data_IF_727744173423
#
_entry.id   IF_727744173423
#
_cell.length_a   1.000
_cell.length_b   1.000
_cell.length_c   1.000
_cell.angle_alpha   90.00
_cell.angle_beta   90.00
_cell.angle_gamma   90.00
#
_symmetry.space_group_name_H-M   'P 1'
#
loop_
_entity.id
_entity.type
_entity.pdbx_description
1 polymer ?
#
# COMPACT_ATOMS: atom_id res chain seq x y z
N UNK A 1 -5.92 -20.45 26.43
CA UNK A 1 -6.20 -20.28 24.84
C UNK A 1 -5.52 -19.40 24.34
N UNK A 2 -5.67 -19.53 22.64
CA UNK A 2 -4.68 -18.75 21.83
C UNK A 2 -5.24 -19.12 20.30
N UNK A 3 -5.86 -18.05 20.24
CA UNK A 3 -6.85 -17.69 18.64
C UNK A 3 -6.12 -17.36 17.96
N UNK A 4 -5.89 -17.58 16.43
CA UNK A 4 -5.33 -17.19 15.17
C UNK A 4 -6.64 -16.41 14.55
N UNK A 5 -6.48 -15.80 13.77
CA UNK A 5 -7.02 -15.13 12.91
C UNK A 5 -6.64 -14.39 11.29
N UNK A 6 -7.10 -14.84 10.14
CA UNK A 6 -6.42 -13.97 9.08
C UNK A 6 -7.43 -13.12 8.42
N UNK A 7 -7.19 -12.00 8.21
CA UNK A 7 -8.32 -11.50 7.51
C UNK A 7 -7.45 -10.43 6.21
N UNK A 8 -8.44 -11.51 5.18
CA UNK A 8 -7.65 -10.44 3.68
C UNK A 8 -7.89 -9.22 3.83
N UNK A 9 -7.71 -8.26 3.38
CA UNK A 9 -8.08 -6.86 2.66
C UNK A 9 -7.98 -6.78 1.26
N UNK A 10 -8.51 -6.88 0.52
CA UNK A 10 -9.17 -6.60 -1.17
C UNK A 10 -8.88 -4.79 -1.56
N UNK A 11 -7.83 -4.85 -2.33
CA UNK A 11 -7.71 -3.77 -3.72
C UNK A 11 -9.28 -3.81 -4.42
N UNK A 12 -10.00 -2.31 -4.93
CA UNK A 12 -10.90 -1.89 -5.62
C UNK A 12 -11.06 -3.13 -6.72
N UNK A 13 -9.58 -3.60 -7.22
CA UNK A 13 -9.89 -4.77 -8.14
C UNK A 13 -10.14 -5.92 -7.70
N UNK A 14 -10.45 -6.23 -6.68
CA UNK A 14 -10.41 -7.82 -5.38
C UNK A 14 -9.17 -8.60 -5.40
N UNK A 15 -8.34 -8.24 -5.73
CA UNK A 15 -6.79 -8.78 -5.45
C UNK A 15 -6.54 -8.47 -3.89
N UNK A 16 -6.02 -9.45 -3.17
CA UNK A 16 -5.31 -9.40 -2.10
C UNK A 16 -4.79 -8.20 -2.06
N UNK A 17 -4.33 -7.18 -1.27
CA UNK A 17 -3.35 -6.28 -0.53
C UNK A 17 -2.33 -6.31 0.58
N UNK A 18 -3.33 -7.00 1.66
CA UNK A 18 -2.39 -7.28 2.87
C UNK A 18 -3.70 -8.21 3.36
N UNK A 19 -3.46 -9.06 4.29
CA UNK A 19 -3.68 -9.62 5.33
C UNK A 19 -3.87 -9.23 7.05
N UNK A 20 -4.77 -8.40 7.63
CA UNK A 20 -4.36 -8.35 9.12
C UNK A 20 -4.48 -9.18 9.76
N UNK A 21 -3.54 -9.88 10.78
CA UNK A 21 -3.24 -11.38 11.30
C UNK A 21 -3.73 -10.50 12.43
N UNK A 22 -4.36 -11.35 13.22
CA UNK A 22 -4.76 -11.74 15.01
C UNK A 22 -4.15 -12.42 15.88
N UNK A 23 -3.87 -12.32 17.05
CA UNK A 23 -3.35 -13.38 18.09
C UNK A 23 -4.12 -12.74 19.06
N UNK A 24 -5.41 -13.85 19.70
CA UNK A 24 -5.76 -13.55 20.51
C UNK A 24 -5.59 -14.42 21.62
N UNK A 25 -4.89 -14.07 23.10
CA UNK A 25 -4.65 -14.98 23.91
C UNK A 25 -5.51 -14.38 25.33
N UNK A 26 -6.06 -15.47 25.81
CA UNK A 26 -6.67 -15.45 27.26
C UNK A 26 -5.50 -16.73 27.58
N UNK A 27 -5.78 -16.12 29.03
CA UNK A 27 -4.84 -17.34 30.00
C UNK A 27 -5.34 -16.76 31.95
N UNK A 28 -4.64 -17.50 32.93
CA UNK A 28 -4.63 -17.14 34.01
C UNK A 28 -3.50 -17.27 34.61
N UNK A 29 -2.42 -16.30 35.14
CA UNK A 29 -1.93 -16.43 36.10
C UNK A 29 -2.17 -17.49 37.63
N UNK A 30 -1.06 -18.84 37.53
CA UNK A 30 -1.51 -19.63 38.45
C UNK A 30 -0.27 -19.36 39.65
N UNK A 31 -0.46 -19.18 40.91
CA UNK A 31 0.49 -18.88 41.92
C UNK A 31 0.19 -20.32 42.65
N UNK A 32 0.98 -21.23 42.72
CA UNK A 32 1.32 -21.84 43.86
C UNK A 32 2.56 -21.85 44.89
N UNK A 33 1.90 -22.28 46.44
CA UNK A 33 2.98 -22.35 47.52
C UNK A 33 2.52 -20.84 47.82
N UNK A 34 3.04 -20.49 49.43
CA UNK A 34 3.16 -19.26 50.38
C UNK A 34 3.70 -18.40 49.56
N UNK A 35 2.96 -17.75 47.90
CA UNK A 35 3.75 -16.65 47.73
C UNK A 35 3.38 -15.49 47.99
N UNK A 36 4.37 -14.73 48.16
CA UNK A 36 4.55 -12.99 48.81
C UNK A 36 3.61 -12.14 47.83
N UNK A 37 2.34 -11.67 48.26
CA UNK A 37 1.29 -10.83 47.61
C UNK A 37 2.01 -10.34 46.47
N UNK A 38 3.56 -9.32 47.42
CA UNK A 38 3.75 -7.90 46.59
C UNK A 38 4.48 -8.63 44.92
N UNK A 39 5.34 -10.02 45.42
CA UNK A 39 5.60 -10.40 44.23
C UNK A 39 5.25 -10.59 42.81
N UNK A 40 3.62 -11.21 43.47
CA UNK A 40 2.25 -11.75 42.38
C UNK A 40 1.80 -10.52 41.59
N UNK A 41 2.02 -9.05 42.25
CA UNK A 41 1.27 -8.11 42.04
C UNK A 41 2.59 -7.18 40.99
N UNK A 42 3.56 -7.76 41.64
CA UNK A 42 4.61 -7.04 40.84
C UNK A 42 4.87 -7.64 39.27
N UNK A 43 4.51 -9.21 39.07
CA UNK A 43 4.39 -9.85 37.64
C UNK A 43 3.29 -9.34 36.52
N UNK A 44 2.21 -9.20 37.38
CA UNK A 44 0.84 -8.45 36.81
C UNK A 44 1.32 -7.30 36.53
N UNK A 45 1.93 -6.03 37.09
CA UNK A 45 2.61 -5.09 36.73
C UNK A 45 3.56 -5.08 35.71
N UNK A 46 4.28 -5.87 35.63
CA UNK A 46 4.90 -6.16 34.52
C UNK A 46 4.74 -6.54 33.65
N UNK A 47 3.59 -8.04 33.25
CA UNK A 47 2.60 -8.05 32.28
C UNK A 47 2.09 -6.77 31.57
N UNK A 48 1.58 -6.14 32.57
CA UNK A 48 0.83 -4.88 31.63
C UNK A 48 1.43 -3.70 30.77
N UNK A 49 2.51 -3.97 32.17
CA UNK A 49 3.63 -2.71 30.97
C UNK A 49 4.15 -3.28 29.88
N UNK A 50 4.26 -4.33 29.88
CA UNK A 50 5.03 -5.13 28.78
C UNK A 50 3.83 -4.96 27.67
N UNK A 51 2.46 -5.48 27.51
CA UNK A 51 1.24 -5.10 26.71
C UNK A 51 0.87 -3.65 26.66
N UNK A 52 1.41 -2.82 27.21
CA UNK A 52 1.62 -1.62 26.94
C UNK A 52 2.54 -1.12 25.98
N UNK A 53 3.40 -1.96 25.77
CA UNK A 53 4.50 -1.15 24.42
C UNK A 53 4.17 -2.19 23.07
N UNK A 54 3.86 -0.82 21.93
CA UNK A 54 3.52 -1.40 20.95
C UNK A 54 4.64 -2.12 19.80
N UNK A 55 4.45 -2.16 18.85
CA UNK A 55 5.73 -2.60 18.17
C UNK A 55 6.11 -3.45 18.72
N UNK A 56 6.34 -4.43 19.28
CA UNK A 56 7.35 -5.37 20.24
C UNK A 56 6.96 -7.25 19.67
N UNK A 57 7.80 -7.65 19.75
CA UNK A 57 7.78 -9.61 18.97
C UNK A 57 6.75 -9.85 20.08
N UNK A 58 5.84 -10.25 19.81
CA UNK A 58 5.03 -11.12 20.61
C UNK A 58 5.19 -13.06 20.06
N UNK A 59 6.01 -13.51 20.96
CA UNK A 59 6.80 -14.42 21.03
C UNK A 59 6.34 -15.67 22.67
N UNK A 60 5.55 -16.79 21.96
CA UNK A 60 5.09 -17.42 23.26
C UNK A 60 5.91 -18.28 23.22
N UNK A 61 6.69 -19.12 24.63
CA UNK A 61 7.53 -19.61 25.12
C UNK A 61 7.04 -21.46 24.93
N UNK A 62 7.92 -22.39 25.36
CA UNK A 62 7.34 -23.67 25.98
C UNK A 62 7.78 -23.40 27.27
N UNK A 63 7.32 -24.85 27.87
CA UNK A 63 7.83 -24.75 29.71
C UNK A 63 9.08 -24.12 30.34
N UNK A 64 9.51 -24.35 29.59
CA UNK A 64 11.33 -24.23 29.59
C UNK A 64 11.70 -22.94 29.67
N UNK A 65 10.57 -22.15 29.33
CA UNK A 65 10.82 -20.69 29.13
C UNK A 65 11.68 -20.10 28.20
N UNK A 66 12.17 -20.86 27.60
CA UNK A 66 13.78 -20.22 26.62
C UNK A 66 13.20 -20.27 24.82
N UNK A 67 12.57 -21.68 25.01
CA UNK A 67 12.53 -22.35 23.73
C UNK A 67 11.29 -21.39 22.74
N UNK A 68 11.47 -21.05 21.92
CA UNK A 68 9.95 -20.23 20.79
C UNK A 68 9.32 -21.29 20.44
N UNK A 69 8.12 -20.92 20.51
CA UNK A 69 6.64 -21.75 19.84
C UNK A 69 6.81 -21.38 18.78
N UNK A 70 5.77 -21.96 17.56
CA UNK A 70 5.29 -21.41 16.45
C UNK A 70 4.44 -20.23 16.38
N UNK A 71 3.62 -20.49 17.61
CA UNK A 71 2.73 -19.25 17.60
C UNK A 71 3.15 -17.66 18.28
N UNK A 72 4.06 -17.18 17.01
CA UNK A 72 4.48 -15.83 17.17
C UNK A 72 3.92 -14.91 16.12
N UNK A 73 4.31 -13.75 16.73
CA UNK A 73 4.16 -12.24 15.46
C UNK A 73 5.38 -11.24 15.85
N UNK A 74 6.29 -11.30 14.79
CA UNK A 74 7.20 -10.78 14.93
C UNK A 74 6.89 -8.93 14.51
N UNK A 75 7.43 -8.43 14.49
CA UNK A 75 6.80 -6.66 14.51
C UNK A 75 7.77 -6.22 13.45
N UNK A 76 9.22 -7.00 13.32
CA UNK A 76 10.16 -6.86 12.41
C UNK A 76 10.28 -7.86 10.98
N UNK A 77 9.05 -8.40 11.05
CA UNK A 77 9.23 -9.22 10.35
C UNK A 77 9.31 -8.34 8.72
N UNK A 78 9.73 -9.32 7.36
CA UNK A 78 9.94 -8.03 6.18
C UNK A 78 8.53 -7.35 5.37
N UNK A 79 7.59 -8.17 5.53
CA UNK A 79 6.21 -7.95 5.24
C UNK A 79 5.38 -7.79 6.41
N UNK A 80 5.46 -7.45 7.35
CA UNK A 80 5.11 -6.54 8.83
C UNK A 80 4.74 -5.04 8.78
N UNK A 81 3.74 -4.53 7.61
CA UNK A 81 3.05 -3.05 7.40
C UNK A 81 3.28 -2.15 8.64
N UNK A 82 2.75 -2.65 9.86
CA UNK A 82 2.44 -1.77 10.99
C UNK A 82 3.28 -2.00 12.12
N UNK A 83 3.94 -3.12 11.90
CA UNK A 83 4.30 -3.59 13.70
C UNK A 83 3.25 -4.64 14.53
N UNK A 84 3.61 -4.92 14.84
CA UNK A 84 2.48 -5.24 16.11
C UNK A 84 1.59 -4.24 17.33
N UNK A 85 0.76 -4.28 17.23
CA UNK A 85 -0.27 -3.38 17.93
C UNK A 85 -0.84 -4.00 18.73
N UNK A 86 -1.15 -3.81 20.43
CA UNK A 86 -2.24 -4.32 20.86
C UNK A 86 -3.18 -3.51 21.00
N UNK A 87 -4.18 -4.15 20.44
CA UNK A 87 -5.63 -3.78 19.98
C UNK A 87 -6.61 -3.60 21.35
N UNK A 88 -6.29 -4.71 22.47
CA UNK A 88 -6.83 -4.45 23.20
C UNK A 88 -6.33 -5.45 24.57
N UNK A 89 -6.94 -4.68 25.76
CA UNK A 89 -6.37 -5.80 26.49
C UNK A 89 -7.59 -5.80 27.87
N UNK A 90 -7.99 -7.04 28.22
CA UNK A 90 -9.22 -7.19 29.21
C UNK A 90 -8.40 -8.25 30.70
N UNK A 91 -8.75 -7.29 32.09
CA UNK A 91 -8.41 -7.93 33.14
C UNK A 91 -9.59 -7.88 34.36
N UNK A 92 -10.29 -8.79 33.77
CA UNK A 92 -11.85 -9.21 33.80
C UNK A 92 -12.69 -9.43 35.64
N UNK A 93 -11.30 -9.09 36.45
CA UNK A 93 -11.77 -9.04 38.24
C UNK A 93 -10.98 -8.02 38.71
N UNK A 94 -11.17 -7.29 39.64
CA UNK A 94 -10.10 -6.75 40.73
C UNK A 94 -10.17 -7.01 41.95
N UNK A 95 -10.70 -7.75 42.28
CA UNK A 95 -10.78 -8.62 43.50
C UNK A 95 -9.60 -8.61 44.12
N UNK A 96 -9.59 -8.49 46.02
CA UNK A 96 -8.15 -8.66 46.48
C UNK A 96 -7.72 -10.40 46.38
N UNK A 97 -9.03 -11.31 46.18
CA UNK A 97 -8.52 -12.58 46.23
C UNK A 97 -7.90 -13.14 44.77
N UNK A 98 -7.91 -12.11 43.59
CA UNK A 98 -7.06 -13.16 42.65
C UNK A 98 -5.53 -12.72 42.81
N UNK A 99 -4.93 -12.18 43.99
CA UNK A 99 -3.65 -12.34 44.05
C UNK A 99 -3.66 -13.37 45.12
N UNK A 100 -4.68 -13.69 45.49
CA UNK A 100 -4.04 -15.44 46.58
C UNK A 100 -4.25 -16.80 45.57
N UNK A 101 -4.93 -16.82 44.66
CA UNK A 101 -5.26 -17.64 43.59
C UNK A 101 -4.96 -17.85 42.29
N UNK A 102 -5.70 -17.19 41.49
CA UNK A 102 -5.40 -17.45 40.20
C UNK A 102 -5.96 -15.37 39.46
N UNK A 103 -5.06 -15.12 38.65
CA UNK A 103 -5.35 -14.03 38.06
C UNK A 103 -5.78 -14.02 36.46
N UNK A 104 -6.87 -13.86 36.07
CA UNK A 104 -7.24 -14.14 34.93
C UNK A 104 -6.89 -13.19 33.73
N UNK A 105 -6.36 -12.76 32.45
CA UNK A 105 -6.03 -12.49 31.91
C UNK A 105 -6.68 -12.48 30.50
N UNK A 106 -6.62 -11.18 29.37
CA UNK A 106 -6.91 -11.54 27.89
C UNK A 106 -6.19 -10.44 26.80
N UNK A 107 -5.87 -10.37 26.01
CA UNK A 107 -5.22 -9.63 25.07
C UNK A 107 -5.29 -10.06 23.99
N UNK A 108 -5.08 -9.04 23.06
CA UNK A 108 -5.24 -9.13 21.36
C UNK A 108 -4.50 -8.15 20.81
N UNK A 109 -3.38 -8.75 19.90
CA UNK A 109 -2.16 -8.32 19.18
C UNK A 109 -2.43 -8.81 17.63
N UNK A 110 -2.41 -7.22 16.99
CA UNK A 110 -2.61 -7.15 15.38
C UNK A 110 -2.16 -6.76 14.30
N UNK A 111 -1.31 -7.03 13.64
CA UNK A 111 -0.38 -6.48 12.48
C UNK A 111 -0.90 -7.27 10.58
N UNK A 112 -1.02 -6.09 10.03
CA UNK A 112 -1.33 -6.27 9.10
C UNK A 112 0.13 -6.37 7.99
N UNK A 113 -0.04 -7.49 7.47
CA UNK A 113 1.21 -8.32 6.73
C UNK A 113 0.54 -7.91 5.55
N UNK A 114 1.65 -7.46 4.72
CA UNK A 114 1.95 -7.14 2.73
C UNK A 114 1.17 -8.23 2.04
N UNK A 115 0.73 -8.43 1.12
CA UNK A 115 1.26 -9.65 -0.08
C UNK A 115 2.25 -9.34 -0.35
N UNK A 116 3.50 -10.42 -0.63
CA UNK A 116 4.56 -9.90 -1.22
C UNK A 116 4.21 -9.89 -2.92
N UNK A 117 3.33 -10.40 -3.48
CA UNK A 117 3.01 -10.33 -4.72
C UNK A 117 2.47 -8.94 -5.69
N UNK A 118 2.23 -8.34 -4.41
CA UNK A 118 0.74 -6.96 -4.91
C UNK A 118 2.29 -5.72 -4.38
N UNK A 119 3.10 -5.49 -6.23
CA UNK A 119 3.81 -4.51 -5.82
C UNK A 119 3.12 -2.73 -6.68
N UNK A 120 1.64 -3.21 -6.62
CA UNK A 120 0.73 -2.09 -7.46
C UNK A 120 -0.73 -2.52 -7.08
N UNK A 121 -0.74 -0.99 -6.35
CA UNK A 121 -2.32 -0.73 -5.75
C UNK A 121 -3.28 0.12 -6.77
N UNK A 122 -2.53 0.85 -7.83
CA UNK A 122 -3.32 1.36 -8.53
C UNK A 122 -2.61 2.02 -9.74
N UNK A 123 -3.11 1.84 -10.89
CA UNK A 123 -2.72 2.07 -12.05
C UNK A 123 -3.81 2.81 -13.07
N UNK A 124 -3.25 4.26 -13.43
CA UNK A 124 -4.58 4.70 -14.58
C UNK A 124 -3.45 5.59 -15.57
N UNK A 125 -3.57 5.40 -17.04
CA UNK A 125 -2.83 5.85 -17.79
C UNK A 125 -4.45 6.33 -19.26
N UNK A 126 -3.88 7.27 -19.61
CA UNK A 126 -4.55 8.00 -20.66
C UNK A 126 -3.64 8.76 -21.72
N UNK A 127 -4.13 8.59 -22.85
CA UNK A 127 -3.40 8.91 -24.46
C UNK A 127 -4.48 9.78 -24.90
N UNK A 128 -3.78 11.23 -24.81
CA UNK A 128 -4.40 12.01 -25.58
C UNK A 128 -3.86 12.30 -26.72
N UNK A 129 -4.78 12.39 -28.19
CA UNK A 129 -4.22 12.63 -29.59
C UNK A 129 -4.86 14.11 -29.81
N UNK A 130 -4.19 14.87 -30.67
CA UNK A 130 -4.74 15.86 -31.43
C UNK A 130 -4.20 16.47 -32.81
N UNK A 131 -4.80 16.30 -33.55
CA UNK A 131 -4.28 16.54 -35.18
C UNK A 131 -4.85 15.35 -35.72
N UNK A 132 -5.01 15.15 -37.14
CA UNK A 132 -5.07 14.31 -38.31
C UNK A 132 -3.75 13.74 -38.83
N UNK A 133 -2.13 14.28 -38.93
CA UNK A 133 -1.58 14.48 -39.51
C UNK A 133 -1.66 14.58 -41.23
N UNK A 134 -3.28 14.57 -41.62
CA UNK A 134 -3.45 15.35 -42.50
C UNK A 134 -3.70 17.06 -43.04
N UNK A 135 -3.90 16.97 -44.32
CA UNK A 135 -3.95 19.02 -44.77
C UNK A 135 -4.65 19.97 -43.98
N UNK A 136 -3.72 20.86 -43.94
CA UNK A 136 -4.40 21.72 -42.71
C UNK A 136 -5.39 22.65 -43.66
N UNK A 137 -6.25 22.54 -43.31
CA UNK A 137 -7.58 23.56 -44.28
C UNK A 137 -7.84 24.92 -43.72
N UNK A 138 -7.90 26.12 -44.18
CA UNK A 138 -8.74 27.28 -43.66
C UNK A 138 -9.98 27.62 -44.81
N UNK A 139 -10.72 28.49 -44.09
CA UNK A 139 -11.68 28.95 -44.58
C UNK A 139 -11.09 30.51 -45.09
N UNK A 140 -10.78 30.87 -46.09
CA UNK A 140 -10.79 32.10 -47.18
C UNK A 140 -12.16 32.79 -47.49
N UNK A 141 -12.26 33.82 -46.99
CA UNK A 141 -13.33 34.91 -47.90
C UNK A 141 -12.66 35.40 -49.27
N UNK A 142 -13.29 34.71 -50.44
CA UNK A 142 -13.43 35.40 -51.94
C UNK A 142 -13.72 36.91 -51.86
N UNK A 143 -13.16 37.45 -52.88
CA UNK A 143 -13.89 39.04 -53.34
C UNK A 143 -15.17 38.78 -53.76
N UNK A 144 -15.69 37.85 -54.05
CA UNK A 144 -17.12 38.08 -54.26
C UNK A 144 -17.78 37.70 -52.84
N UNK A 145 -17.24 37.98 -51.81
CA UNK A 145 -17.89 38.11 -50.59
C UNK A 145 -18.20 36.32 -49.88
N UNK A 146 -17.86 35.55 -50.73
CA UNK A 146 -18.34 33.78 -50.07
C UNK A 146 -16.81 33.47 -49.83
N UNK A 147 -17.41 32.46 -48.85
CA UNK A 147 -16.21 31.41 -48.16
C UNK A 147 -16.17 30.31 -49.11
N UNK A 148 -14.04 29.70 -48.86
CA UNK A 148 -13.87 28.69 -49.72
C UNK A 148 -12.85 28.46 -48.69
N UNK A 149 -13.35 26.99 -48.61
CA UNK A 149 -12.21 26.01 -47.90
C UNK A 149 -10.61 26.30 -48.88
N UNK A 150 -9.44 26.72 -48.62
CA UNK A 150 -8.31 26.03 -49.33
C UNK A 150 -7.15 25.34 -48.39
N UNK A 151 -6.40 24.27 -48.29
CA UNK A 151 -5.61 23.47 -48.14
C UNK A 151 -3.79 25.14 -47.98
N UNK A 152 -3.77 25.14 -46.94
CA UNK A 152 -2.33 25.73 -47.09
C UNK A 152 -1.44 24.43 -46.62
N UNK A 153 -1.33 23.80 -45.63
CA UNK A 153 0.06 22.84 -45.67
C UNK A 153 -1.17 21.47 -46.28
N UNK A 154 0.05 20.78 -47.16
CA UNK A 154 -0.32 19.35 -47.61
C UNK A 154 -0.23 18.27 -46.02
N UNK A 155 0.43 18.52 -45.24
CA UNK A 155 0.34 17.59 -44.43
C UNK A 155 0.57 18.22 -42.87
N UNK A 156 0.23 17.90 -41.71
CA UNK A 156 0.43 18.50 -40.62
C UNK A 156 1.21 17.48 -39.12
N UNK A 157 1.72 17.85 -38.32
CA UNK A 157 1.75 16.76 -37.06
C UNK A 157 0.37 16.94 -36.23
N UNK A 158 0.56 15.82 -35.54
CA UNK A 158 0.31 15.82 -34.60
C UNK A 158 0.83 15.80 -33.30
N UNK A 159 -0.13 16.24 -32.09
CA UNK A 159 0.41 16.37 -30.61
C UNK A 159 -0.11 15.02 -29.96
N UNK A 160 0.47 14.57 -29.48
CA UNK A 160 0.42 13.41 -28.47
C UNK A 160 0.82 13.50 -26.66
N UNK A 161 -0.23 13.13 -26.03
CA UNK A 161 0.18 13.36 -24.72
C UNK A 161 -0.60 11.69 -24.11
N UNK A 162 1.09 11.00 -23.72
CA UNK A 162 0.79 10.13 -22.68
C UNK A 162 1.07 10.39 -21.71
N UNK A 163 0.15 10.27 -20.79
CA UNK A 163 0.15 10.53 -18.92
C UNK A 163 -0.51 9.45 -18.33
N UNK A 164 0.17 9.55 -17.03
CA UNK A 164 -0.56 8.33 -15.84
C UNK A 164 0.04 8.35 -14.49
N UNK A 165 -0.54 7.75 -14.03
CA UNK A 165 0.10 7.69 -12.40
C UNK A 165 0.12 6.04 -12.11
N UNK A 166 0.93 6.01 -11.12
CA UNK A 166 0.82 4.44 -10.13
C UNK A 166 1.21 4.26 -9.04
N UNK A 167 -0.09 3.80 -8.09
CA UNK A 167 0.40 3.43 -6.54
C UNK A 167 1.00 2.73 -6.19
N UNK A 168 2.49 2.65 -5.68
CA UNK A 168 2.90 1.58 -5.81
C UNK A 168 3.25 1.23 -4.60
N UNK A 169 3.34 -0.45 -4.02
CA UNK A 169 3.50 -0.72 -2.37
C UNK A 169 4.65 -1.02 -2.34
N UNK A 170 5.13 -0.43 -0.92
CA UNK A 170 6.37 -0.33 -0.42
C UNK A 170 7.46 -0.30 -0.84
N UNK A 171 7.23 0.36 -2.21
CA UNK A 171 8.33 0.76 -3.41
C UNK A 171 7.64 2.24 -4.45
N UNK A 172 8.39 2.86 -4.93
CA UNK A 172 7.52 3.75 -5.99
C UNK A 172 7.69 2.42 -7.25
N UNK A 173 6.47 2.73 -7.80
CA UNK A 173 6.45 1.51 -8.84
C UNK A 173 7.20 2.32 -10.60
N UNK A 174 7.46 1.03 -11.32
CA UNK A 174 8.49 1.68 -12.04
C UNK A 174 7.16 2.54 -13.71
N UNK A 175 7.57 3.53 -14.27
CA UNK A 175 6.85 4.19 -14.71
C UNK A 175 6.72 3.56 -16.39
N UNK A 176 5.82 3.31 -16.57
CA UNK A 176 6.05 2.87 -18.53
C UNK A 176 6.54 3.89 -19.35
N UNK A 177 7.39 2.79 -20.21
CA UNK A 177 8.07 4.10 -21.46
C UNK A 177 7.55 4.61 -22.16
N UNK A 178 7.98 5.72 -22.72
CA UNK A 178 7.04 6.60 -23.80
C UNK A 178 7.01 5.22 -24.92
N UNK A 179 5.32 5.77 -25.31
CA UNK A 179 4.94 5.06 -26.47
C UNK A 179 5.46 5.60 -27.86
N UNK A 180 5.87 6.30 -27.83
CA UNK A 180 7.00 6.48 -29.33
C UNK A 180 8.54 6.95 -29.05
N UNK A 181 9.38 6.95 -30.13
CA UNK A 181 10.44 6.90 -29.86
C UNK A 181 11.44 8.43 -29.45
N UNK A 182 12.25 8.56 -29.07
CA UNK A 182 12.55 9.76 -28.24
C UNK A 182 12.74 10.85 -29.04
N UNK A 183 12.69 10.85 -30.57
CA UNK A 183 13.05 11.73 -31.75
C UNK A 183 11.63 12.41 -31.84
N UNK A 184 10.56 12.10 -31.41
CA UNK A 184 9.20 12.45 -31.97
C UNK A 184 8.97 13.21 -30.22
N UNK A 185 9.51 12.82 -28.81
CA UNK A 185 9.34 13.37 -27.95
C UNK A 185 9.85 14.66 -28.01
N UNK A 186 8.87 15.48 -27.05
CA UNK A 186 9.18 16.77 -26.31
C UNK A 186 9.84 16.64 -25.17
N UNK A 187 11.22 16.54 -25.15
CA UNK A 187 11.83 16.12 -23.86
C UNK A 187 11.88 17.28 -22.79
N UNK A 188 11.99 18.49 -23.05
CA UNK A 188 11.81 19.82 -22.07
C UNK A 188 10.55 19.86 -21.50
N UNK A 189 9.48 18.58 -22.18
CA UNK A 189 8.24 18.58 -21.51
C UNK A 189 7.66 17.58 -21.04
N UNK A 190 8.39 16.95 -20.69
CA UNK A 190 8.50 15.55 -19.79
C UNK A 190 8.57 15.48 -18.47
N UNK A 191 7.41 15.42 -17.66
CA UNK A 191 7.11 15.33 -16.68
C UNK A 191 7.16 14.02 -15.54
N UNK A 192 8.33 13.95 -14.79
CA UNK A 192 8.19 12.63 -13.93
C UNK A 192 7.83 12.57 -12.51
N UNK A 193 7.15 12.79 -11.69
CA UNK A 193 7.02 13.10 -10.50
C UNK A 193 6.95 12.30 -9.45
N UNK A 194 7.42 12.23 -8.42
CA UNK A 194 7.43 11.32 -7.67
C UNK A 194 6.82 12.33 -5.68
N UNK A 195 5.66 11.62 -5.91
CA UNK A 195 5.04 12.33 -4.16
C UNK A 195 5.55 11.47 -3.24
N UNK A 196 6.05 12.19 -1.66
CA UNK A 196 6.48 11.51 -0.90
C UNK A 196 5.70 10.38 -0.15
N UNK A 197 6.25 9.12 0.13
CA UNK A 197 5.07 8.32 0.69
C UNK A 197 4.03 8.39 1.99
N UNK A 198 2.96 8.06 1.73
CA UNK A 198 2.01 8.04 2.63
C UNK A 198 2.79 6.89 3.61
N UNK A 199 2.52 7.83 5.07
CA UNK A 199 2.96 7.13 6.23
C UNK A 199 1.59 6.27 6.89
N UNK A 200 2.28 5.02 7.22
CA UNK A 200 0.92 4.51 8.20
C UNK A 200 1.93 3.77 9.06
N UNK A 201 0.91 4.10 10.51
CA UNK A 201 1.50 3.56 11.56
C UNK A 201 3.53 3.95 11.37
N UNK A 202 3.79 5.44 11.22
CA UNK A 202 5.07 5.85 11.05
C UNK A 202 6.54 5.22 10.29
N UNK A 203 5.59 4.08 9.23
CA UNK A 203 5.99 3.32 8.32
C UNK A 203 5.25 3.73 6.94
N UNK A 204 6.30 3.74 5.75
CA UNK A 204 5.85 4.37 4.54
C UNK A 204 5.43 3.23 3.68
N UNK A 205 3.83 3.83 3.56
CA UNK A 205 2.97 2.08 3.12
C UNK A 205 2.65 2.52 1.21
N UNK A 206 2.24 3.60 1.03
CA UNK A 206 2.11 4.02 -0.55
C UNK A 206 2.90 4.79 -1.24
N UNK A 207 3.30 4.73 -2.47
CA UNK A 207 4.45 5.26 -3.08
C UNK A 207 3.75 5.92 -4.44
N UNK A 208 3.21 7.35 -4.58
CA UNK A 208 2.64 7.70 -5.73
C UNK A 208 3.53 7.55 -6.95
N UNK A 209 3.86 7.97 -8.07
CA UNK A 209 4.53 7.70 -9.13
C UNK A 209 3.82 8.24 -10.44
N UNK A 210 3.55 9.86 -10.60
CA UNK A 210 2.69 10.36 -11.62
C UNK A 210 4.10 10.30 -12.98
N UNK A 211 3.77 10.33 -14.40
CA UNK A 211 4.35 10.45 -15.66
C UNK A 211 3.41 11.65 -16.60
N UNK A 212 3.80 11.62 -17.63
CA UNK A 212 3.80 12.57 -19.08
C UNK A 212 4.62 12.57 -19.70
N UNK A 213 4.42 12.40 -20.98
CA UNK A 213 5.43 12.47 -21.89
C UNK A 213 4.25 13.04 -23.39
N UNK A 214 5.03 14.36 -23.63
CA UNK A 214 4.62 14.95 -24.73
C UNK A 214 5.09 14.40 -26.03
N UNK A 215 4.65 14.26 -26.92
CA UNK A 215 4.75 13.96 -28.77
C UNK A 215 4.82 15.06 -29.64
N UNK A 216 5.34 15.00 -30.69
CA UNK A 216 4.54 15.62 -31.46
C UNK A 216 5.58 14.81 -33.16
N UNK A 217 4.20 13.98 -33.98
CA UNK A 217 4.82 13.10 -34.95
C UNK A 217 3.97 13.54 -36.29
N UNK A 218 4.65 13.05 -37.44
CA UNK A 218 4.20 13.65 -38.61
C UNK A 218 3.16 11.96 -39.01
N UNK A 219 3.84 10.97 -38.32
CA UNK A 219 3.54 9.34 -38.54
C UNK A 219 1.93 9.49 -38.30
N UNK A 220 1.07 8.47 -38.75
CA UNK A 220 -0.13 8.01 -38.86
C UNK A 220 0.24 7.20 -37.58
N UNK A 221 -0.86 7.29 -36.30
CA UNK A 221 -1.01 6.76 -34.66
C UNK A 221 -1.91 6.66 -34.69
N UNK A 222 -2.08 4.83 -34.80
CA UNK A 222 -3.30 4.60 -34.02
C UNK A 222 -3.19 3.74 -32.71
N UNK A 223 -3.72 4.49 -31.09
CA UNK A 223 -3.37 3.74 -30.41
C UNK A 223 -3.94 2.12 -30.56
N UNK A 224 -2.68 1.45 -29.93
CA UNK A 224 -2.94 -0.13 -30.06
C UNK A 224 -3.56 -0.25 -28.65
N UNK A 225 -4.80 -1.08 -28.18
CA UNK A 225 -5.38 -1.12 -27.05
C UNK A 225 -4.30 -1.54 -26.19
N UNK A 226 -3.49 -0.10 -25.20
CA UNK A 226 -2.50 -0.64 -24.35
C UNK A 226 -3.03 -0.70 -23.39
N UNK A 227 -3.80 -1.90 -22.78
CA UNK A 227 -3.96 -2.82 -21.99
C UNK A 227 -2.65 -3.82 -21.92
N UNK A 228 -1.10 -3.99 -21.73
CA UNK A 228 -0.46 -4.55 -21.21
C UNK A 228 -1.31 -4.98 -19.72
N UNK A 229 -1.28 -6.09 -19.95
CA UNK A 229 -1.59 -6.93 -19.17
C UNK A 229 -0.79 -7.19 -18.03
N UNK A 230 -0.38 -6.17 -17.25
CA UNK A 230 0.65 -6.00 -16.06
C UNK A 230 -0.17 -7.50 -15.08
N UNK A 231 0.18 -8.69 -15.03
CA UNK A 231 0.02 -9.57 -14.40
C UNK A 231 1.15 -9.41 -13.69
#
# INVERSE_FOLDING_TARGET
>A
MINFSAQPKLTPRRVRRSTIVRMQCAGEFCFSGAVDQDAVKAKIVTAKAALDQDYQDLVMLHSDGTTESPYKLESGAANNATGNIVYYQNWPSTAPEDYATTKQFQFGVEAEFYDPNLSLLDFSQSIRITGTTGPIKRWIRLLDGTWQSRVIHTSSTKRIIQEGRALGFGAYPVEPPPILAEIYEHLDQRQIFQEGPSIFYSRPYEYLKTWRYVFETPLEFTPLNVYPLLR
#
